data_IF_368938309254
#
_entry.id   IF_368938309254
#
_cell.length_a   1.000
_cell.length_b   1.000
_cell.length_c   1.000
_cell.angle_alpha   90.00
_cell.angle_beta   90.00
_cell.angle_gamma   90.00
#
_symmetry.space_group_name_H-M   'P 1'
#
loop_
_entity.id
_entity.type
_entity.pdbx_description
1 polymer ?
#
# COMPACT_ATOMS: atom_id res chain seq x y z
N UNK A 1 -5.44 12.77 18.73
CA UNK A 1 -6.26 12.53 17.30
C UNK A 1 -5.81 11.37 16.49
N UNK A 2 -4.40 11.58 16.00
CA UNK A 2 -3.79 11.19 14.96
C UNK A 2 -2.97 9.73 15.12
N UNK A 3 -3.11 9.44 16.25
CA UNK A 3 -2.95 7.70 17.32
C UNK A 3 -3.89 7.10 16.27
N UNK A 4 -5.31 7.54 17.23
CA UNK A 4 -6.73 7.27 16.73
C UNK A 4 -6.64 6.57 15.41
N UNK A 5 -6.72 7.28 14.39
CA UNK A 5 -6.19 7.16 13.08
C UNK A 5 -5.56 6.39 12.45
N UNK A 6 -4.27 5.97 12.84
CA UNK A 6 -3.39 4.88 12.86
C UNK A 6 -4.00 3.92 13.27
N UNK A 7 -4.31 3.65 14.70
CA UNK A 7 -5.16 2.41 15.42
C UNK A 7 -6.33 1.66 14.60
N UNK A 8 -7.27 3.06 13.63
CA UNK A 8 -8.17 2.50 12.88
C UNK A 8 -7.67 1.86 11.66
N UNK A 9 -6.52 2.43 11.55
CA UNK A 9 -5.60 1.68 9.90
C UNK A 9 -5.49 0.23 10.20
N UNK A 10 -4.64 0.53 11.52
CA UNK A 10 -4.42 -0.67 12.09
C UNK A 10 -5.01 -2.50 11.98
N UNK A 11 -6.33 -2.20 12.22
CA UNK A 11 -7.69 -3.09 12.50
C UNK A 11 -8.22 -3.28 11.02
N UNK A 12 -8.13 -2.27 10.44
CA UNK A 12 -8.99 -2.58 8.79
C UNK A 12 -8.16 -3.07 8.06
N UNK A 13 -6.61 -3.02 8.30
CA UNK A 13 -5.60 -3.50 7.39
C UNK A 13 -5.11 -4.86 7.63
N UNK A 14 -5.44 -5.02 9.02
CA UNK A 14 -5.48 -6.63 9.96
C UNK A 14 -6.10 -7.73 8.76
N UNK A 15 -7.39 -7.17 8.90
CA UNK A 15 -8.55 -7.82 8.27
C UNK A 15 -8.40 -7.56 6.79
N UNK A 16 -8.60 -7.08 6.00
CA UNK A 16 -7.83 -6.88 4.75
C UNK A 16 -6.38 -8.03 4.75
N UNK A 17 -5.69 -7.85 5.56
CA UNK A 17 -4.31 -9.08 5.43
C UNK A 17 -4.38 -10.22 5.44
N UNK A 18 -5.75 -10.42 6.44
CA UNK A 18 -6.48 -12.12 6.61
C UNK A 18 -6.95 -12.28 5.58
N UNK A 19 -7.58 -11.74 4.93
CA UNK A 19 -8.41 -11.94 3.35
C UNK A 19 -7.68 -12.30 2.26
N UNK A 20 -6.29 -11.60 2.37
CA UNK A 20 -5.23 -11.86 1.45
C UNK A 20 -4.16 -13.83 1.63
N UNK A 21 -3.93 -13.53 3.39
CA UNK A 21 -3.77 -14.38 3.64
C UNK A 21 -4.15 -15.23 4.68
N UNK A 22 -4.58 -16.18 5.03
CA UNK A 22 -5.78 -16.71 6.02
C UNK A 22 -4.92 -17.28 7.03
N UNK A 23 -4.44 -17.14 8.17
CA UNK A 23 -3.78 -17.69 8.87
C UNK A 23 -4.21 -16.88 10.35
N UNK A 24 -4.06 -18.17 11.13
CA UNK A 24 -4.46 -18.10 12.14
C UNK A 24 -6.05 -18.80 12.02
N UNK A 25 -6.55 -19.01 11.19
CA UNK A 25 -7.90 -19.59 10.96
C UNK A 25 -8.01 -21.36 10.65
N UNK A 26 -9.17 -22.13 10.66
CA UNK A 26 -9.46 -23.36 10.11
C UNK A 26 -10.91 -23.62 9.47
N UNK A 27 -11.24 -24.15 8.44
CA UNK A 27 -12.24 -24.34 8.63
C UNK A 27 -13.20 -26.03 9.22
N UNK A 28 -13.94 -25.52 9.64
CA UNK A 28 -15.16 -26.47 10.46
C UNK A 28 -16.13 -26.69 9.41
N UNK A 29 -16.20 -27.90 9.21
CA UNK A 29 -16.81 -29.05 8.08
C UNK A 29 -18.26 -28.78 8.91
N UNK A 30 -18.95 -28.83 10.12
CA UNK A 30 -19.62 -29.07 11.10
C UNK A 30 -20.52 -27.77 10.87
N UNK A 31 -19.60 -26.67 11.22
CA UNK A 31 -20.28 -25.05 11.23
C UNK A 31 -20.40 -24.46 10.01
N UNK A 32 -19.70 -24.81 8.99
CA UNK A 32 -19.45 -24.65 7.57
C UNK A 32 -19.15 -22.94 7.53
N UNK A 33 -18.06 -22.77 8.31
CA UNK A 33 -17.38 -21.54 8.21
C UNK A 33 -15.75 -21.76 8.58
N UNK A 34 -14.98 -20.71 9.06
CA UNK A 34 -13.75 -20.39 9.05
C UNK A 34 -14.07 -20.14 10.82
N UNK A 35 -13.48 -20.49 11.48
CA UNK A 35 -12.70 -20.59 12.93
C UNK A 35 -11.58 -20.35 13.11
N UNK A 36 -11.89 -19.32 14.17
CA UNK A 36 -9.93 -18.84 14.69
C UNK A 36 -9.35 -20.01 15.41
N UNK A 37 -7.97 -20.06 15.11
CA UNK A 37 -7.52 -20.88 15.76
C UNK A 37 -6.25 -20.20 16.60
N UNK A 38 -5.96 -19.16 16.40
CA UNK A 38 -4.77 -18.07 17.12
C UNK A 38 -5.21 -16.61 16.42
N UNK A 39 -5.11 -15.62 17.65
CA UNK A 39 -5.79 -14.28 17.55
C UNK A 39 -4.01 -14.13 17.29
N UNK A 40 -3.12 -14.36 18.07
CA UNK A 40 -1.89 -13.58 17.80
C UNK A 40 -1.03 -13.66 15.91
N UNK A 41 -1.16 -15.07 15.39
CA UNK A 41 -1.62 -14.95 14.41
C UNK A 41 -2.27 -14.38 13.28
N UNK A 42 -3.08 -13.74 13.72
CA UNK A 42 -4.11 -13.11 12.85
C UNK A 42 -3.65 -12.18 13.01
N UNK A 43 -3.16 -11.16 14.48
CA UNK A 43 -2.23 -9.53 14.73
C UNK A 43 -1.09 -9.75 13.87
N UNK A 44 -0.41 -10.33 13.89
CA UNK A 44 1.46 -10.66 13.80
C UNK A 44 1.28 -11.51 11.87
N UNK A 45 0.34 -11.00 11.13
CA UNK A 45 0.14 -11.21 9.83
C UNK A 45 1.38 -10.77 9.17
N UNK A 46 2.18 -11.40 8.80
CA UNK A 46 3.28 -10.27 7.95
C UNK A 46 2.48 -9.85 6.83
N UNK A 47 1.87 -9.94 6.01
CA UNK A 47 0.89 -9.58 4.79
C UNK A 47 0.37 -8.28 5.42
N UNK A 48 -0.15 -8.35 6.32
CA UNK A 48 -1.01 -7.13 7.45
C UNK A 48 -0.07 -6.18 7.36
N UNK A 49 0.97 -6.27 8.13
CA UNK A 49 2.37 -5.66 8.46
C UNK A 49 2.65 -4.52 7.54
N UNK A 50 3.15 -5.32 6.41
CA UNK A 50 3.66 -4.21 5.01
C UNK A 50 3.12 -3.61 4.95
N UNK A 51 1.44 -4.04 4.60
CA UNK A 51 0.49 -3.56 3.92
C UNK A 51 -0.66 -2.11 4.90
N UNK A 52 -0.38 -2.23 6.39
CA UNK A 52 -0.13 -1.26 7.24
C UNK A 52 0.58 -0.24 6.99
N UNK A 53 1.82 -0.27 7.33
CA UNK A 53 3.25 0.70 7.16
C UNK A 53 3.22 0.87 5.41
N UNK A 54 2.47 0.07 4.69
CA UNK A 54 2.86 1.23 3.36
C UNK A 54 1.30 1.94 2.61
N UNK A 55 0.32 1.30 3.26
CA UNK A 55 -0.71 2.64 3.02
C UNK A 55 -0.73 3.60 3.94
N UNK A 56 -0.53 3.77 5.76
CA UNK A 56 0.07 4.59 6.19
C UNK A 56 0.96 5.56 6.00
N UNK A 57 1.91 5.08 5.03
CA UNK A 57 2.98 6.16 4.64
C UNK A 57 2.51 6.85 3.19
N UNK A 58 1.67 5.57 2.33
CA UNK A 58 0.96 6.82 1.24
C UNK A 58 -0.23 7.62 1.72
N UNK A 59 -0.91 7.69 2.75
CA UNK A 59 -1.72 8.46 3.55
C UNK A 59 -1.00 9.70 4.01
N UNK A 60 0.51 9.42 4.46
CA UNK A 60 0.89 10.79 4.40
C UNK A 60 1.47 11.68 3.66
N UNK A 61 1.72 10.67 2.33
CA UNK A 61 2.10 11.34 1.45
C UNK A 61 0.97 12.48 0.47
N UNK A 62 0.03 11.66 0.52
CA UNK A 62 -1.67 12.29 0.42
C UNK A 62 -1.97 13.59 0.76
N UNK A 63 -1.75 13.69 2.12
CA UNK A 63 -2.01 14.99 3.14
C UNK A 63 -0.53 15.80 2.88
N UNK A 64 0.68 15.72 2.99
CA UNK A 64 1.62 16.45 2.91
C UNK A 64 0.97 16.96 0.79
N UNK A 65 1.18 16.03 0.27
CA UNK A 65 0.71 16.78 -1.67
C UNK A 65 -0.69 17.46 -1.35
N UNK A 66 -1.75 17.37 -0.56
CA UNK A 66 -2.63 18.43 -0.35
C UNK A 66 -2.44 19.54 0.23
N UNK A 67 -1.52 19.76 0.98
CA UNK A 67 -1.10 20.99 1.78
C UNK A 67 -0.52 22.08 0.71
N UNK A 68 0.61 21.04 0.09
CA UNK A 68 1.23 21.63 -0.85
C UNK A 68 0.95 22.03 -1.81
N UNK A 69 -0.08 21.99 -2.51
CA UNK A 69 -0.60 22.01 -4.13
C UNK A 69 -1.45 23.44 -3.42
N UNK A 70 -2.45 23.29 -1.84
CA UNK A 70 -2.84 24.83 -1.82
C UNK A 70 -2.09 25.40 -1.40
N UNK A 71 -0.98 25.29 -0.50
CA UNK A 71 -0.04 26.32 -0.28
C UNK A 71 0.86 26.54 -2.01
N UNK A 72 0.62 25.93 -2.94
CA UNK A 72 1.88 26.55 -4.42
C UNK A 72 0.50 27.75 -4.72
N UNK A 73 -1.27 26.79 -4.68
CA UNK A 73 -2.37 27.82 -5.32
C UNK A 73 -2.12 29.20 -4.61
N UNK A 74 -1.87 29.81 -3.23
CA UNK A 74 -2.04 30.95 -2.84
C UNK A 74 -0.74 31.27 -3.10
N UNK A 75 -0.03 31.13 -3.28
CA UNK A 75 1.70 31.87 -3.83
C UNK A 75 1.51 32.10 -5.46
N UNK A 76 0.98 31.67 -6.15
CA UNK A 76 0.73 31.57 -7.35
C UNK A 76 -0.97 32.72 -7.35
N UNK A 77 -1.53 33.16 -6.89
CA UNK A 77 -2.43 34.06 -6.55
C UNK A 77 -2.04 34.85 -5.92
N UNK A 78 -0.92 35.22 -5.29
CA UNK A 78 0.10 36.05 -4.25
C UNK A 78 -0.79 36.88 -3.12
N UNK A 79 -1.80 35.53 -2.38
CA UNK A 79 -2.00 35.60 -1.63
C UNK A 79 -1.54 35.09 -0.53
N UNK A 80 -1.37 35.64 0.82
CA UNK A 80 -1.06 34.92 2.43
C UNK A 80 0.42 34.21 2.02
N UNK A 81 1.23 35.41 1.40
CA UNK A 81 2.54 34.59 1.20
C UNK A 81 3.27 33.71 2.22
N UNK A 82 3.12 34.37 3.21
CA UNK A 82 4.19 34.18 4.28
C UNK A 82 3.35 32.34 5.03
N UNK A 83 2.94 32.78 5.14
CA UNK A 83 1.62 31.39 5.50
C UNK A 83 2.00 29.94 4.55
N UNK A 84 1.97 30.44 3.01
CA UNK A 84 2.28 29.41 1.74
C UNK A 84 3.23 29.28 1.90
N UNK A 85 4.03 30.23 2.03
CA UNK A 85 5.77 29.28 2.04
C UNK A 85 5.96 28.33 3.12
N UNK A 86 5.78 29.15 4.43
CA UNK A 86 5.88 27.82 5.71
C UNK A 86 5.33 26.95 5.48
N UNK A 87 4.18 26.40 5.13
CA UNK A 87 3.07 25.16 5.01
C UNK A 87 3.77 24.51 3.80
N UNK A 88 3.82 25.18 3.00
CA UNK A 88 5.01 24.75 1.63
C UNK A 88 6.30 23.91 1.78
N UNK A 89 6.69 24.55 2.52
CA UNK A 89 8.47 23.69 3.15
C UNK A 89 8.29 23.04 3.92
N UNK A 90 6.95 23.23 4.63
CA UNK A 90 6.96 21.73 6.08
C UNK A 90 6.40 20.91 4.87
N UNK A 91 5.43 20.87 4.33
CA UNK A 91 4.99 19.88 3.26
C UNK A 91 5.91 19.48 2.75
N UNK A 92 6.79 20.25 1.98
CA UNK A 92 7.78 19.41 1.49
C UNK A 92 8.68 18.92 1.79
N UNK A 93 9.22 19.13 3.09
CA UNK A 93 10.12 18.41 3.66
C UNK A 93 9.68 16.82 4.39
N UNK A 94 8.64 17.26 4.83
CA UNK A 94 7.05 15.88 5.70
C UNK A 94 7.05 15.24 4.27
N UNK A 95 6.51 15.13 3.14
CA UNK A 95 6.05 14.94 1.75
C UNK A 95 7.35 14.14 1.16
N UNK A 96 8.31 14.86 0.99
CA UNK A 96 9.53 13.83 0.50
C UNK A 96 10.28 12.53 1.33
N UNK A 97 10.32 13.04 2.77
CA UNK A 97 10.24 12.06 3.78
C UNK A 97 9.45 10.58 3.90
N UNK A 98 8.40 11.12 3.49
CA UNK A 98 7.06 9.68 3.42
C UNK A 98 6.76 9.27 2.24
N UNK A 99 7.66 9.91 1.21
CA UNK A 99 7.42 9.31 -0.05
C UNK A 99 8.93 8.53 -0.34
N UNK A 100 10.02 8.59 0.11
CA UNK A 100 10.77 7.73 0.08
C UNK A 100 10.99 6.52 0.82
N UNK A 101 10.20 6.63 2.07
CA UNK A 101 9.40 5.66 3.09
C UNK A 101 8.53 4.75 2.56
N UNK A 102 7.42 5.02 1.63
CA UNK A 102 6.42 4.59 0.86
C UNK A 102 7.25 3.90 -0.65
N UNK A 103 7.86 4.66 -1.51
CA UNK A 103 8.43 3.93 -2.23
C UNK A 103 9.46 2.64 -1.45
N UNK A 104 10.34 2.13 -0.45
CA UNK A 104 11.01 1.68 -0.01
C UNK A 104 9.82 0.00 0.64
N UNK A 105 8.97 1.07 1.26
CA UNK A 105 7.98 -0.14 1.46
C UNK A 105 6.95 -0.75 0.59
N UNK A 106 7.09 -0.11 -0.95
CA UNK A 106 6.45 -0.59 -1.60
C UNK A 106 6.79 -1.91 -2.37
N UNK A 107 8.06 -1.71 -2.72
CA UNK A 107 9.43 -2.59 -3.00
C UNK A 107 9.29 -3.78 -2.37
N UNK A 108 9.35 -3.41 -0.73
CA UNK A 108 9.04 -4.67 0.11
C UNK A 108 7.57 -5.61 0.17
N UNK A 109 6.61 -4.49 -0.36
CA UNK A 109 5.13 -5.21 -0.70
C UNK A 109 5.26 -6.04 -2.06
N UNK A 110 5.74 -5.82 -3.26
CA UNK A 110 5.74 -6.42 -3.89
C UNK A 110 6.84 -7.44 -4.28
N UNK A 111 7.89 -7.69 -3.18
CA UNK A 111 8.15 -8.85 -3.31
C UNK A 111 7.60 -10.01 -2.17
N UNK A 112 6.73 -9.51 -1.05
CA UNK A 112 5.63 -10.31 -0.75
C UNK A 112 4.87 -10.77 -1.25
N UNK A 113 4.25 -9.83 -2.22
CA UNK A 113 2.99 -10.18 -3.27
C UNK A 113 3.55 -11.51 -4.04
N UNK A 114 5.11 -11.18 -4.21
CA UNK A 114 5.53 -12.28 -5.11
C UNK A 114 5.61 -13.70 -4.99
N UNK A 115 5.81 -13.60 -3.14
CA UNK A 115 5.86 -14.65 -2.77
C UNK A 115 4.35 -15.61 -2.40
N UNK A 116 3.42 -14.74 -1.70
CA UNK A 116 2.19 -15.07 -1.49
C UNK A 116 0.93 -15.21 -2.17
N UNK A 117 1.14 -14.27 -3.18
CA UNK A 117 0.08 -13.88 -4.52
C UNK A 117 0.53 -13.57 -5.46
N UNK A 118 1.63 -14.57 -5.89
CA UNK A 118 2.17 -14.08 -7.35
C UNK A 118 1.54 -13.74 -8.86
N UNK A 119 0.10 -14.24 -8.79
CA UNK A 119 -0.92 -14.28 -9.94
C UNK A 119 -1.27 -12.92 -9.93
N UNK A 120 -1.17 -11.66 -8.62
CA UNK A 120 -1.38 -10.37 -8.67
C UNK A 120 0.07 -9.72 -8.99
N UNK A 121 1.00 -10.22 -8.97
CA UNK A 121 2.15 -9.65 -8.84
C UNK A 121 2.71 -9.90 -10.92
N UNK A 122 1.92 -11.14 -11.42
CA UNK A 122 2.05 -11.29 -12.80
C UNK A 122 1.11 -10.63 -13.49
N UNK A 123 -0.32 -10.54 -12.40
CA UNK A 123 -1.18 -9.57 -13.61
C UNK A 123 -0.81 -7.71 -13.74
N UNK A 124 -0.02 -7.74 -12.41
CA UNK A 124 0.61 -6.70 -12.52
C UNK A 124 1.89 -5.59 -13.44
N UNK A 125 2.82 -6.82 -13.43
CA UNK A 125 4.01 -6.97 -14.71
C UNK A 125 2.80 -7.19 -16.02
N UNK A 126 1.89 -7.74 -16.42
CA UNK A 126 1.40 -8.13 -17.70
C UNK A 126 2.24 -9.52 -17.86
N UNK A 127 2.92 -10.44 -17.10
CA UNK A 127 3.72 -11.68 -17.61
C UNK A 127 2.62 -12.57 -17.63
N UNK A 128 2.02 -13.73 -18.84
CA UNK A 128 1.32 -14.72 -18.90
C UNK A 128 1.53 -15.53 -19.20
N UNK A 129 3.17 -15.67 -19.59
CA UNK A 129 3.84 -16.95 -19.38
C UNK A 129 5.03 -16.90 -18.36
N UNK A 130 5.32 -18.06 -17.58
CA UNK A 130 6.58 -18.60 -16.61
C UNK A 130 7.56 -18.26 -17.33
N UNK A 131 8.33 -17.30 -16.95
CA UNK A 131 9.57 -17.21 -17.25
C UNK A 131 10.79 -17.67 -16.32
N UNK A 132 11.79 -18.41 -16.47
CA UNK A 132 13.30 -18.03 -15.95
C UNK A 132 13.27 -17.20 -15.04
N UNK A 133 13.89 -16.76 -14.05
CA UNK A 133 14.66 -15.87 -13.16
C UNK A 133 16.07 -15.16 -14.22
N UNK A 134 15.86 -14.09 -14.41
CA UNK A 134 15.58 -12.79 -13.84
C UNK A 134 14.14 -12.37 -15.06
N UNK A 135 13.05 -12.42 -14.71
CA UNK A 135 12.23 -11.60 -15.64
C UNK A 135 11.98 -10.77 -15.78
N UNK A 136 11.79 -10.42 -16.63
CA UNK A 136 12.03 -8.27 -17.33
C UNK A 136 10.79 -7.55 -16.47
N UNK A 137 11.32 -6.23 -16.39
CA UNK A 137 10.09 -4.99 -15.39
C UNK A 137 9.90 -4.75 -16.54
N UNK A 138 8.30 -4.40 -16.60
CA UNK A 138 7.87 -3.89 -17.60
C UNK A 138 6.40 -2.32 -17.33
N UNK A 139 7.82 -1.73 -17.68
CA UNK A 139 6.91 -0.01 -17.25
C UNK A 139 5.48 0.19 -17.44
N UNK A 140 4.74 -0.27 -18.70
CA UNK A 140 3.54 -0.50 -18.86
C UNK A 140 3.04 -1.73 -19.65
N UNK A 141 2.03 -2.47 -19.37
CA UNK A 141 1.36 -3.64 -20.31
C UNK A 141 -0.32 -2.94 -20.84
N UNK A 142 -0.62 -3.43 -21.88
CA UNK A 142 -2.12 -3.23 -22.64
C UNK A 142 -2.30 -4.68 -22.52
N UNK A 143 -3.22 -5.06 -21.95
CA UNK A 143 -3.95 -6.11 -21.54
C UNK A 143 -4.77 -6.30 -22.85
N UNK A 144 -4.31 -6.50 -23.98
CA UNK A 144 -5.24 -7.49 -25.54
C UNK A 144 -5.58 -8.69 -24.68
N UNK A 145 -7.13 -8.56 -24.78
CA UNK A 145 -7.82 -10.11 -25.09
C UNK A 145 -7.77 -10.54 -26.05
N UNK A 146 -7.15 -11.58 -25.48
CA UNK A 146 -6.48 -12.37 -26.80
C UNK A 146 -6.64 -12.41 -28.18
N UNK A 147 -5.48 -12.42 -29.00
CA UNK A 147 -5.98 -12.84 -30.48
C UNK A 147 -3.87 -12.86 -30.87
N UNK A 148 -3.33 -13.96 -30.24
CA UNK A 148 -2.21 -14.69 -31.00
C UNK A 148 -2.36 -16.13 -31.12
N UNK A 149 -3.11 -16.39 -32.33
CA UNK A 149 -2.63 -17.96 -32.84
C UNK A 149 -1.26 -17.96 -33.24
#
# INVERSE_FOLDING_TARGET
MAFGSNLSALWILNANGWMQYPTGAHFDIDTLRMEMTSFSELVFNPVSQVKFVHTVMAGYVTGAMFIMAISAWYLLRGRERDVALRSFAIGSVFGTLAIIGTLQLGDSSAYEVAQVQPVKLAAMEGEWQTEPAPAPFHVGCLAGTGSRA
#
